data_IF_817967714556
#
_entry.id   IF_817967714556
#
_cell.length_a   1.000
_cell.length_b   1.000
_cell.length_c   1.000
_cell.angle_alpha   90.00
_cell.angle_beta   90.00
_cell.angle_gamma   90.00
#
_symmetry.space_group_name_H-M   'P 1'
#
loop_
_entity.id
_entity.type
_entity.pdbx_description
1 polymer ?
#
# COMPACT_ATOMS: atom_id res chain seq x y z
N UNK A 1 -7.41 -4.61 -15.04
CA UNK A 1 -7.70 -5.37 -13.77
C UNK A 1 -7.36 -4.55 -12.74
N UNK A 2 -8.01 -4.67 -11.45
CA UNK A 2 -8.00 -4.02 -10.20
C UNK A 2 -6.19 -3.96 -10.09
N UNK A 3 -5.88 -5.26 -10.12
CA UNK A 3 -4.22 -5.86 -9.66
C UNK A 3 -3.32 -5.03 -10.71
N UNK A 4 -3.60 -4.97 -12.15
CA UNK A 4 -2.56 -4.27 -12.69
C UNK A 4 -2.65 -3.19 -12.20
N UNK A 5 -3.86 -2.22 -11.91
CA UNK A 5 -4.24 -0.96 -12.05
C UNK A 5 -2.39 -0.79 -10.68
N UNK A 6 -3.40 -1.44 -10.00
CA UNK A 6 -2.63 -0.98 -8.02
C UNK A 6 -1.10 -1.13 -8.49
N UNK A 7 -0.65 -2.34 -9.42
CA UNK A 7 0.90 -2.18 -9.72
C UNK A 7 1.10 -1.15 -10.43
N UNK A 8 0.65 -1.10 -11.06
CA UNK A 8 1.33 0.20 -12.38
C UNK A 8 1.51 1.65 -11.66
N UNK A 9 -0.21 1.65 -10.99
CA UNK A 9 -0.53 2.94 -11.02
C UNK A 9 -0.86 3.51 -9.14
N UNK A 10 -0.84 2.67 -8.51
CA UNK A 10 -1.41 2.33 -7.40
C UNK A 10 -0.24 2.36 -6.17
N UNK A 11 0.86 1.90 -6.75
CA UNK A 11 1.83 1.58 -5.70
C UNK A 11 2.80 3.17 -5.87
N UNK A 12 2.70 3.62 -7.16
CA UNK A 12 3.29 4.83 -7.59
C UNK A 12 2.19 6.28 -6.74
N UNK A 13 0.90 5.93 -6.80
CA UNK A 13 0.45 7.10 -5.82
C UNK A 13 0.46 7.18 -4.22
N UNK A 14 0.89 5.86 -4.00
CA UNK A 14 1.27 5.40 -2.44
C UNK A 14 2.22 6.04 -2.03
N UNK A 15 3.42 5.98 -2.93
CA UNK A 15 4.48 6.67 -2.91
C UNK A 15 4.98 7.99 -3.18
N UNK A 16 3.90 8.50 -3.72
CA UNK A 16 3.98 10.29 -4.13
C UNK A 16 3.09 10.71 -2.63
N UNK A 17 1.97 10.24 -2.43
CA UNK A 17 0.97 10.42 -1.27
C UNK A 17 1.80 10.52 -0.05
N UNK A 18 2.91 10.28 0.51
CA UNK A 18 4.49 10.31 1.60
C UNK A 18 5.06 10.68 0.80
N UNK A 19 5.61 11.41 0.01
CA UNK A 19 6.89 11.89 -0.33
C UNK A 19 6.66 13.62 -0.71
N UNK A 20 7.29 14.47 -0.21
CA UNK A 20 8.83 14.24 0.39
C UNK A 20 8.39 13.69 2.10
N UNK A 21 9.62 12.91 2.25
CA UNK A 21 9.77 12.94 3.80
C UNK A 21 10.48 13.43 4.08
N UNK A 22 10.34 14.55 5.53
CA UNK A 22 11.50 15.51 5.84
C UNK A 22 11.65 15.50 7.44
N UNK A 23 13.00 15.68 7.55
CA UNK A 23 13.09 15.91 9.06
C UNK A 23 12.68 17.04 9.68
N UNK A 24 12.34 17.27 11.14
CA UNK A 24 12.31 18.26 11.73
C UNK A 24 12.83 19.79 11.62
N UNK A 25 13.84 19.67 11.38
CA UNK A 25 14.93 21.10 10.76
C UNK A 25 14.37 21.16 9.41
N UNK A 26 13.92 20.12 8.19
CA UNK A 26 13.59 20.38 6.75
C UNK A 26 14.94 20.56 5.97
N UNK A 27 16.55 19.97 7.15
CA UNK A 27 17.50 19.73 6.44
C UNK A 27 17.86 18.70 5.40
N UNK A 28 16.88 17.44 6.09
CA UNK A 28 16.75 16.22 5.09
C UNK A 28 15.37 15.89 5.09
N UNK A 29 15.75 15.38 3.56
CA UNK A 29 14.50 15.47 2.40
C UNK A 29 14.72 13.57 2.07
N UNK A 30 14.15 12.98 2.18
CA UNK A 30 13.59 11.44 1.67
C UNK A 30 12.30 11.95 0.16
N UNK A 31 12.77 10.73 -0.97
CA UNK A 31 11.88 11.76 -1.99
C UNK A 31 11.74 9.85 -2.82
N UNK A 32 10.82 9.52 -2.80
CA UNK A 32 10.76 8.25 -3.40
C UNK A 32 10.20 8.97 -5.54
N UNK A 33 11.27 7.83 -5.93
CA UNK A 33 11.35 8.23 -7.31
C UNK A 33 11.03 7.45 -8.31
N UNK A 34 11.05 6.27 -7.81
CA UNK A 34 10.51 4.99 -8.78
C UNK A 34 10.33 3.80 -7.76
N UNK A 35 9.61 2.82 -8.57
CA UNK A 35 10.09 1.59 -8.12
C UNK A 35 10.14 0.12 -9.08
N UNK A 36 10.59 -0.95 -8.28
CA UNK A 36 10.51 -1.95 -9.68
C UNK A 36 9.84 -3.67 -8.79
N UNK A 37 9.48 -4.36 -9.47
CA UNK A 37 9.36 -5.86 -8.86
C UNK A 37 10.42 -6.47 -9.52
N UNK A 38 10.77 -7.36 -8.91
CA UNK A 38 12.00 -8.20 -9.88
C UNK A 38 11.07 -9.42 -10.11
N UNK A 39 11.75 -10.45 -10.45
CA UNK A 39 11.20 -11.87 -10.91
C UNK A 39 10.97 -12.45 -9.42
N UNK A 40 10.02 -13.52 -10.10
CA UNK A 40 9.08 -14.52 -8.89
C UNK A 40 10.27 -15.34 -8.11
N UNK A 41 10.83 -15.41 -6.92
CA UNK A 41 12.01 -16.16 -6.44
C UNK A 41 11.84 -17.74 -7.01
N UNK A 42 10.78 -17.72 -6.67
CA UNK A 42 10.08 -19.58 -6.92
C UNK A 42 9.01 -19.71 -8.08
N UNK A 43 8.74 -20.70 -8.97
CA UNK A 43 7.44 -20.57 -9.43
C UNK A 43 6.27 -21.10 -8.52
N UNK A 44 4.83 -21.02 -9.08
CA UNK A 44 3.87 -21.12 -9.14
C UNK A 44 3.65 -22.73 -7.47
N UNK A 45 3.64 -23.44 -8.74
CA UNK A 45 3.98 -24.91 -7.96
C UNK A 45 5.72 -25.30 -7.18
N UNK A 46 6.63 -24.83 -7.20
CA UNK A 46 7.40 -24.98 -6.07
C UNK A 46 6.96 -24.46 -4.87
N UNK A 47 6.46 -23.05 -5.29
CA UNK A 47 5.98 -22.30 -3.86
C UNK A 47 5.23 -22.79 -2.69
N UNK A 48 3.94 -23.91 -3.98
CA UNK A 48 3.28 -24.80 -2.79
C UNK A 48 3.91 -25.94 -2.43
N UNK A 49 4.65 -26.92 -3.00
CA UNK A 49 5.29 -27.82 -2.27
C UNK A 49 6.84 -27.14 -1.42
N UNK A 50 6.66 -26.55 -1.06
CA UNK A 50 7.97 -25.84 -0.54
C UNK A 50 7.01 -24.93 0.85
N UNK A 51 6.16 -24.77 1.01
CA UNK A 51 5.21 -24.17 1.85
C UNK A 51 6.13 -22.90 2.18
N UNK A 52 6.16 -22.10 0.61
CA UNK A 52 6.53 -20.79 0.51
C UNK A 52 5.55 -19.62 0.19
N UNK A 53 5.46 -18.40 -0.11
CA UNK A 53 5.02 -17.14 -0.60
C UNK A 53 5.46 -17.02 -2.61
N UNK A 54 4.55 -17.07 -3.14
CA UNK A 54 4.89 -16.61 -4.46
C UNK A 54 5.45 -15.05 -4.47
N UNK A 55 6.27 -14.92 -4.46
CA UNK A 55 6.69 -13.50 -4.12
C UNK A 55 7.31 -12.97 -5.14
N UNK A 56 7.51 -11.82 -5.29
CA UNK A 56 8.54 -10.83 -6.29
C UNK A 56 9.26 -9.86 -5.08
N UNK A 57 10.77 -9.50 -5.67
CA UNK A 57 11.48 -8.54 -4.69
C UNK A 57 10.58 -7.19 -5.04
N UNK A 58 10.35 -6.42 -4.25
CA UNK A 58 9.99 -4.78 -4.54
C UNK A 58 11.45 -4.21 -4.10
N UNK A 59 11.49 -3.39 -5.05
CA UNK A 59 13.00 -2.43 -4.65
C UNK A 59 11.95 -0.74 -5.28
N UNK A 60 12.52 0.06 -4.15
CA UNK A 60 12.22 1.42 -4.79
C UNK A 60 13.36 2.53 -4.43
N UNK A 61 13.27 3.32 -6.27
CA UNK A 61 14.59 4.26 -5.75
C UNK A 61 14.19 5.57 -4.78
N UNK A 62 15.18 5.69 -4.20
CA UNK A 62 14.85 6.71 -3.44
C UNK A 62 15.96 7.47 -3.20
N UNK A 63 15.70 8.92 -2.95
CA UNK A 63 16.34 9.98 -3.19
C UNK A 63 16.86 10.74 -2.08
N UNK A 64 17.55 10.53 -1.12
CA UNK A 64 17.88 11.63 -0.05
C UNK A 64 18.70 12.67 -0.23
N UNK A 65 18.34 14.00 -0.01
CA UNK A 65 18.97 15.39 -0.36
C UNK A 65 18.82 15.96 1.24
N UNK A 66 20.35 16.27 1.47
CA UNK A 66 20.72 17.21 2.27
C UNK A 66 20.67 18.87 2.13
N UNK A 67 20.22 19.26 2.27
CA UNK A 67 19.58 20.75 2.09
C UNK A 67 20.90 21.94 2.49
N UNK A 68 21.84 21.02 3.89
CA UNK A 68 22.62 21.94 4.03
C UNK A 68 24.09 22.12 3.72
N UNK A 69 24.04 20.83 3.01
CA UNK A 69 25.68 20.04 2.39
C UNK A 69 25.52 20.54 0.93
N UNK A 70 23.93 20.12 0.27
CA UNK A 70 23.67 20.06 -1.38
C UNK A 70 24.06 18.51 -1.28
N UNK A 71 24.28 17.75 -0.76
CA UNK A 71 24.42 15.90 -1.10
C UNK A 71 23.13 16.08 -1.49
N UNK A 72 23.28 14.60 -2.62
CA UNK A 72 22.34 14.13 -3.35
C UNK A 72 22.85 12.92 -3.53
N UNK A 73 21.73 11.94 -2.70
CA UNK A 73 22.32 9.90 -2.76
C UNK A 73 21.15 9.79 -3.39
N UNK A 74 21.10 8.93 -4.42
CA UNK A 74 20.11 8.22 -5.44
C UNK A 74 20.55 6.78 -4.90
N UNK A 75 19.43 6.07 -4.48
CA UNK A 75 19.86 4.72 -3.51
C UNK A 75 18.78 3.53 -3.79
N UNK A 76 18.87 2.39 -4.41
CA UNK A 76 17.35 1.27 -4.26
C UNK A 76 17.85 0.66 -3.47
N UNK A 77 16.74 0.69 -2.45
CA UNK A 77 15.97 0.24 -1.20
C UNK A 77 15.24 -1.43 -1.74
N UNK A 78 15.52 -2.01 -0.73
CA UNK A 78 14.42 -3.12 -0.97
C UNK A 78 13.63 -3.01 0.48
N UNK A 79 12.64 -3.18 -0.22
CA UNK A 79 11.27 -3.12 0.46
C UNK A 79 10.36 -4.44 1.14
N UNK A 80 11.26 -5.46 0.38
CA UNK A 80 10.53 -6.45 0.92
C UNK A 80 10.03 -7.26 0.11
N UNK A 81 9.75 -8.85 -0.06
CA UNK A 81 9.18 -9.64 -0.88
C UNK A 81 7.84 -9.46 -0.97
N UNK A 82 7.05 -8.90 -2.05
CA UNK A 82 6.05 -8.58 -2.54
C UNK A 82 4.83 -9.69 -2.62
N UNK A 83 3.91 -10.56 -2.21
CA UNK A 83 3.15 -11.14 -2.93
C UNK A 83 2.68 -11.04 -4.38
N UNK A 84 2.39 -11.67 -5.68
CA UNK A 84 2.22 -11.57 -6.90
C UNK A 84 0.83 -12.37 -7.07
N UNK A 85 0.41 -11.97 -8.36
CA UNK A 85 -0.85 -12.35 -8.03
C UNK A 85 -0.73 -13.68 -9.85
N UNK A 86 -1.31 -14.73 -9.30
CA UNK A 86 -1.10 -16.13 -10.35
C UNK A 86 -2.21 -15.60 -11.73
N UNK A 87 -1.58 -16.48 -12.76
CA UNK A 87 -2.38 -16.27 -13.94
C UNK A 87 -3.93 -16.50 -14.05
N UNK A 88 -4.23 -17.45 -12.76
CA UNK A 88 -5.70 -17.36 -12.34
C UNK A 88 -6.54 -16.52 -11.35
N UNK A 89 -5.60 -15.80 -11.16
CA UNK A 89 -6.35 -14.67 -10.23
C UNK A 89 -6.27 -14.92 -8.70
N UNK A 90 -5.33 -15.83 -8.11
CA UNK A 90 -4.91 -16.45 -6.65
C UNK A 90 -3.81 -15.86 -6.13
N UNK A 91 -3.43 -16.17 -4.88
CA UNK A 91 -1.96 -16.02 -4.35
C UNK A 91 -1.25 -16.96 -3.87
N UNK A 92 -0.11 -17.49 -3.60
CA UNK A 92 0.44 -18.49 -3.03
C UNK A 92 1.09 -18.04 -1.79
N UNK A 93 0.42 -18.29 -0.47
CA UNK A 93 0.98 -17.20 0.67
C UNK A 93 1.38 -18.98 1.62
N UNK A 94 2.13 -19.16 1.88
CA UNK A 94 3.17 -20.23 3.00
C UNK A 94 2.63 -21.88 2.31
N UNK A 95 2.74 -21.71 1.12
CA UNK A 95 2.17 -22.92 0.19
C UNK A 95 0.62 -23.22 -0.23
N UNK A 96 -0.02 -22.39 0.43
CA UNK A 96 -1.35 -22.24 0.20
C UNK A 96 -1.96 -21.31 0.02
N UNK A 97 -2.98 -22.05 -1.44
CA UNK A 97 -3.73 -21.20 -3.09
C UNK A 97 -4.96 -20.13 -1.60
N UNK A 98 -4.60 -18.88 -2.31
CA UNK A 98 -5.82 -17.83 -1.62
C UNK A 98 -6.51 -17.29 -2.96
N UNK A 99 -7.66 -16.83 -2.10
CA UNK A 99 -8.44 -15.64 -3.46
C UNK A 99 -8.56 -14.56 -2.53
N UNK A 100 -8.35 -13.38 -2.97
CA UNK A 100 -8.87 -11.98 -2.32
C UNK A 100 -10.34 -11.65 -2.96
N UNK A 101 -11.04 -11.34 -1.80
CA UNK A 101 -12.46 -11.14 -2.48
C UNK A 101 -12.87 -9.64 -1.63
N UNK A 102 -13.70 -9.38 -3.08
CA UNK A 102 -13.49 -8.08 -2.58
C UNK A 102 -15.04 -7.49 -1.41
N UNK A 103 -14.73 -6.47 -0.79
CA UNK A 103 -15.54 -6.12 0.52
C UNK A 103 -16.66 -5.13 -0.33
N UNK A 104 -17.91 -4.62 0.34
CA UNK A 104 -18.71 -3.77 0.46
C UNK A 104 -18.59 -3.03 1.33
N UNK A 105 -18.37 -1.80 1.44
CA UNK A 105 -18.04 -0.60 2.62
C UNK A 105 -18.56 0.46 1.91
N UNK A 106 -18.94 1.76 3.40
CA UNK A 106 -19.36 2.69 3.18
C UNK A 106 -18.57 3.24 2.26
N UNK A 107 -19.59 4.12 1.16
CA UNK A 107 -18.87 5.30 0.56
C UNK A 107 -18.50 6.70 1.29
N UNK A 108 -17.30 7.53 0.84
CA UNK A 108 -17.04 8.53 1.23
C UNK A 108 -18.36 9.11 1.78
N UNK A 109 -18.53 9.54 2.73
CA UNK A 109 -19.65 10.42 3.01
C UNK A 109 -19.65 11.38 4.48
N UNK A 110 -20.95 12.22 4.67
CA UNK A 110 -21.11 12.49 5.42
C UNK A 110 -22.33 12.07 6.02
N UNK A 111 -22.47 11.02 6.88
CA UNK A 111 -24.28 9.89 7.58
C UNK A 111 -24.55 10.76 8.38
N UNK A 112 -25.93 11.46 8.50
CA UNK A 112 -26.23 11.88 9.30
C UNK A 112 -27.10 10.96 10.03
N UNK A 113 -27.19 10.76 11.62
CA UNK A 113 -28.34 9.83 12.22
C UNK A 113 -28.97 10.50 13.47
N UNK A 114 -30.04 10.01 13.42
CA UNK A 114 -30.97 10.02 14.89
C UNK A 114 -30.77 9.42 16.12
N UNK A 115 -30.90 9.34 16.95
CA UNK A 115 -30.35 8.74 18.11
C UNK A 115 -31.35 9.12 19.06
N UNK A 116 -32.48 7.86 19.95
CA UNK A 116 -33.01 8.65 20.89
C UNK A 116 -31.98 7.77 22.22
N UNK A 117 -31.78 8.94 23.31
CA UNK A 117 -30.81 8.38 24.28
C UNK A 117 -31.88 8.14 25.08
N UNK A 118 -31.36 7.11 26.53
CA UNK A 118 -31.66 6.15 27.18
C UNK A 118 -33.12 7.27 28.30
N UNK A 119 -32.54 8.31 28.14
CA UNK A 119 -33.49 9.34 28.94
C UNK A 119 -34.89 10.08 27.96
N UNK A 120 -34.96 9.38 26.51
CA UNK A 120 -36.04 9.98 25.93
C UNK A 120 -35.69 11.10 24.72
N UNK A 121 -34.44 11.65 25.32
CA UNK A 121 -33.68 13.13 24.23
C UNK A 121 -33.41 12.77 23.25
N UNK A 122 -33.52 13.19 21.95
CA UNK A 122 -33.39 13.01 20.75
C UNK A 122 -32.15 13.80 20.51
N UNK A 123 -31.50 13.06 20.12
CA UNK A 123 -30.39 13.93 19.29
C UNK A 123 -29.74 13.14 17.96
N UNK A 124 -29.04 14.07 17.62
CA UNK A 124 -28.59 13.74 16.11
C UNK A 124 -27.15 13.66 16.07
N UNK A 125 -26.47 12.78 15.08
CA UNK A 125 -24.86 12.77 15.17
C UNK A 125 -24.80 12.79 13.74
N UNK A 126 -23.37 13.31 13.07
CA UNK A 126 -22.70 13.18 11.93
C UNK A 126 -21.21 12.61 12.26
N UNK A 127 -21.38 11.37 10.86
CA UNK A 127 -20.27 10.53 11.29
C UNK A 127 -19.76 10.72 9.32
N UNK A 128 -18.50 11.65 9.43
CA UNK A 128 -17.84 11.59 8.34
C UNK A 128 -16.48 10.94 8.00
N UNK A 129 -17.08 10.69 6.76
CA UNK A 129 -16.06 9.01 6.41
C UNK A 129 -15.17 9.19 5.15
N UNK A 130 -13.98 9.56 5.03
CA UNK A 130 -13.13 10.31 4.10
C UNK A 130 -12.92 8.66 2.87
N UNK A 131 -12.60 9.03 1.90
CA UNK A 131 -12.03 8.53 1.05
C UNK A 131 -10.97 7.78 1.24
N UNK A 132 -9.93 8.65 1.92
CA UNK A 132 -8.42 8.23 2.48
C UNK A 132 -8.46 9.06 3.75
N UNK A 133 -8.00 9.10 4.79
CA UNK A 133 -7.41 10.15 6.35
C UNK A 133 -6.90 8.96 7.25
#
# INVERSE_FOLDING_TARGET
SSYQWFLDEGLREMFQDISPIEDFTGNLSLEFIDYSLGEPKYPVEESKERDVTYSAPLRVKVRLINKETGEVKDQDVFMGDFPIMTDTGTFIINGAERVIVSQLVRSPSVYFSGKVDKNGKKGFTATVIPNRG
#
